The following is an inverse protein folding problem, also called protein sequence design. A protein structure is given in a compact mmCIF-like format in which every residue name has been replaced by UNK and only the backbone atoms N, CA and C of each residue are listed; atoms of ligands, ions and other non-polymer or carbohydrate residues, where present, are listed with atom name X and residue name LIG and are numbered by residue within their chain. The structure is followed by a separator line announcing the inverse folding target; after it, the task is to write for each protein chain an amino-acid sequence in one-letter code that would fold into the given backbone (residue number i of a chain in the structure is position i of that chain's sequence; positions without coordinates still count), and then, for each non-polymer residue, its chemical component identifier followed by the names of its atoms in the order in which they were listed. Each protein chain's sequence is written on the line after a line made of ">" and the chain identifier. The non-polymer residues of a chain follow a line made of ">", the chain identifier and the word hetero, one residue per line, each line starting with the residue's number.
data_IF_567490633690
#
_entry.id   IF_567490633690
#
_cell.length_a   1.000
_cell.length_b   1.000
_cell.length_c   1.000
_cell.angle_alpha   90.00
_cell.angle_beta   90.00
_cell.angle_gamma   90.00
#
_symmetry.space_group_name_H-M   'P 1'
#
loop_
_entity.id
_entity.type
_entity.pdbx_description
1 polymer ?
#
# COMPACT_ATOMS: atom_id res chain seq x y z
N UNK A 1 -2.70 22.67 6.91
CA UNK A 1 -2.80 23.31 5.22
C UNK A 1 -4.31 22.60 4.69
N UNK A 2 -5.08 23.18 4.17
CA UNK A 2 -6.32 22.38 3.49
C UNK A 2 -5.54 21.24 2.34
N UNK A 3 -6.33 19.98 2.54
CA UNK A 3 -5.92 19.14 1.33
C UNK A 3 -6.72 19.82 0.07
N UNK A 4 -6.17 19.71 -0.86
CA UNK A 4 -6.48 19.87 -1.94
C UNK A 4 -7.70 19.01 -2.28
N UNK A 5 -9.19 19.21 -2.93
CA UNK A 5 -9.77 18.92 -3.36
C UNK A 5 -9.76 17.80 -4.17
N UNK A 6 -9.17 18.23 -5.23
CA UNK A 6 -8.88 17.60 -6.06
C UNK A 6 -8.12 16.35 -6.35
N UNK A 7 -7.28 16.53 -5.44
CA UNK A 7 -6.22 15.36 -5.21
C UNK A 7 -6.77 14.67 -4.03
N UNK A 8 -7.28 14.89 -3.02
CA UNK A 8 -8.49 13.74 -2.36
C UNK A 8 -9.50 12.75 -3.21
N UNK A 9 -9.97 13.61 -4.38
CA UNK A 9 -10.76 12.64 -5.47
C UNK A 9 -10.57 11.42 -5.59
N UNK A 10 -8.89 11.85 -6.10
CA UNK A 10 -7.84 10.98 -6.88
C UNK A 10 -7.44 9.71 -5.93
N UNK A 11 -7.18 10.63 -4.71
CA UNK A 11 -6.83 9.45 -3.58
C UNK A 11 -8.10 8.47 -3.70
N UNK A 12 -9.39 8.79 -3.10
CA UNK A 12 -10.32 7.89 -2.95
C UNK A 12 -10.34 7.10 -4.30
N UNK A 13 -10.34 7.52 -5.74
CA UNK A 13 -10.97 6.58 -6.70
C UNK A 13 -9.63 5.61 -6.69
N UNK A 14 -8.45 6.04 -6.51
CA UNK A 14 -7.58 4.91 -7.08
C UNK A 14 -7.07 4.17 -5.86
N UNK A 15 -7.38 4.40 -4.13
CA UNK A 15 -7.09 3.59 -3.28
C UNK A 15 -7.31 2.40 -3.72
N UNK A 16 -8.90 1.78 -4.16
CA UNK A 16 -8.87 0.49 -4.32
C UNK A 16 -8.14 -0.08 -5.17
N UNK A 17 -8.03 0.14 -6.15
CA UNK A 17 -7.02 -0.58 -7.26
C UNK A 17 -5.91 -0.64 -6.44
N UNK A 18 -5.06 0.65 -6.04
CA UNK A 18 -3.77 0.78 -5.54
C UNK A 18 -3.90 -1.07 -4.46
N UNK A 19 -4.65 -1.09 -3.58
CA UNK A 19 -5.00 -1.90 -2.79
C UNK A 19 -5.36 -3.95 -3.78
N UNK A 20 -6.01 -4.07 -4.84
CA UNK A 20 -5.99 -4.59 -5.18
C UNK A 20 -4.44 -5.12 -6.05
N UNK A 21 -4.33 -4.24 -6.38
CA UNK A 21 -2.86 -4.83 -7.77
C UNK A 21 -2.04 -5.50 -6.00
N UNK A 22 -1.89 -4.44 -5.35
CA UNK A 22 -0.60 -4.71 -4.07
C UNK A 22 -1.15 -6.55 -3.36
N UNK A 23 -2.75 -6.63 -3.30
CA UNK A 23 -2.79 -7.64 -2.53
C UNK A 23 -2.83 -9.08 -3.70
N UNK A 24 -2.87 -8.94 -4.82
CA UNK A 24 -2.67 -9.58 -5.97
C UNK A 24 -1.06 -9.90 -6.25
N UNK A 25 -0.21 -8.62 -5.70
CA UNK A 25 1.45 -8.89 -5.79
C UNK A 25 1.73 -10.17 -4.19
N UNK A 26 0.78 -9.69 -3.32
CA UNK A 26 1.18 -10.61 -2.41
C UNK A 26 0.94 -12.39 -2.56
N UNK A 27 -0.40 -12.52 -3.42
CA UNK A 27 -0.96 -13.97 -3.43
C UNK A 27 0.44 -14.34 -4.40
N UNK A 28 0.74 -13.53 -5.48
CA UNK A 28 1.57 -14.28 -6.65
C UNK A 28 2.91 -14.44 -5.59
N UNK A 29 3.06 -14.04 -4.69
CA UNK A 29 4.57 -13.64 -3.80
C UNK A 29 4.12 -15.34 -3.07
N UNK A 30 3.48 -15.40 -2.37
CA UNK A 30 2.91 -16.82 -2.01
C UNK A 30 2.90 -17.73 -2.85
N UNK A 31 2.41 -17.63 -3.24
CA UNK A 31 2.42 -18.94 -4.64
C UNK A 31 4.15 -19.48 -4.80
N UNK A 32 4.53 -18.24 -5.15
CA UNK A 32 6.02 -18.99 -5.48
C UNK A 32 6.93 -19.14 -3.88
N UNK A 33 6.91 -19.05 -3.07
CA UNK A 33 6.77 -19.31 -1.86
C UNK A 33 6.62 -21.03 -1.70
N UNK A 34 5.64 -21.10 -2.05
CA UNK A 34 4.79 -22.60 -1.54
C UNK A 34 5.30 -23.32 -2.86
N UNK A 35 5.66 -22.62 -3.83
CA UNK A 35 6.54 -23.68 -4.57
C UNK A 35 7.63 -24.60 -4.35
N UNK A 36 8.19 -23.71 -3.60
CA UNK A 36 9.62 -24.15 -2.90
C UNK A 36 9.44 -25.33 -2.32
N UNK A 37 10.70 -25.85 -2.47
CA UNK A 37 11.10 -27.34 -1.70
C UNK A 37 11.05 -27.05 0.19
N UNK A 38 10.96 -28.06 0.83
CA UNK A 38 10.74 -28.47 2.19
C UNK A 38 9.44 -28.91 2.73
N UNK A 39 9.70 -28.97 3.84
CA UNK A 39 8.36 -30.05 4.45
C UNK A 39 7.46 -29.11 4.57
N UNK A 40 6.34 -29.87 4.69
CA UNK A 40 4.92 -29.30 4.63
C UNK A 40 4.30 -28.15 5.88
N UNK A 41 4.47 -28.75 6.82
CA UNK A 41 4.71 -28.09 7.77
C UNK A 41 5.28 -26.52 8.34
N UNK A 42 6.73 -26.43 7.57
CA UNK A 42 7.33 -25.30 7.68
C UNK A 42 6.85 -24.41 6.81
N UNK A 43 6.32 -24.57 5.84
CA UNK A 43 5.66 -23.83 4.35
C UNK A 43 4.47 -23.42 5.18
N UNK A 44 3.42 -24.42 5.75
CA UNK A 44 2.34 -23.60 6.28
C UNK A 44 2.86 -22.45 7.55
N UNK A 45 3.30 -22.59 8.46
CA UNK A 45 3.72 -22.06 9.28
C UNK A 45 4.22 -20.64 9.27
N UNK A 46 5.44 -20.86 8.29
CA UNK A 46 6.27 -19.14 7.92
C UNK A 46 5.23 -18.58 6.56
N UNK A 47 4.29 -19.52 6.34
CA UNK A 47 3.18 -18.40 5.28
C UNK A 47 2.06 -17.72 6.78
N UNK A 48 1.84 -18.41 7.26
CA UNK A 48 0.83 -18.32 8.60
C UNK A 48 1.73 -16.44 9.44
N UNK A 49 2.99 -16.94 9.18
CA UNK A 49 3.64 -15.73 10.04
C UNK A 49 3.83 -14.57 9.04
N UNK A 50 3.76 -15.02 7.36
CA UNK A 50 3.78 -13.51 6.38
C UNK A 50 2.70 -13.21 6.57
N UNK A 51 1.37 -14.07 6.06
CA UNK A 51 0.59 -13.17 6.06
C UNK A 51 -0.26 -12.59 7.35
N UNK A 52 0.41 -12.93 8.42
CA UNK A 52 0.34 -11.81 9.62
C UNK A 52 0.64 -10.61 10.03
N UNK A 53 1.87 -10.42 9.31
CA UNK A 53 2.59 -9.16 8.85
C UNK A 53 2.17 -8.56 7.76
N UNK A 54 1.92 -9.41 6.80
CA UNK A 54 1.42 -8.07 5.25
C UNK A 54 -0.45 -7.80 5.46
N UNK A 55 -0.82 -8.15 6.78
CA UNK A 55 -1.80 -7.60 7.19
C UNK A 55 -2.15 -6.72 7.77
N UNK A 56 -1.09 -6.19 8.08
CA UNK A 56 -1.17 -4.54 8.79
C UNK A 56 0.04 -4.06 7.90
N UNK A 57 0.01 -4.16 6.28
CA UNK A 57 0.84 -3.15 5.54
C UNK A 57 -0.70 -2.64 5.02
N UNK A 58 0.13 -1.27 5.26
CA UNK A 58 -1.50 -0.15 4.94
C UNK A 58 -2.21 -0.46 3.04
N UNK A 59 -1.03 -1.26 2.40
CA UNK A 59 -2.01 -1.79 1.21
C UNK A 59 -3.10 -3.07 1.24
N UNK A 60 -3.48 -3.39 2.69
CA UNK A 60 -4.33 -4.36 3.23
C UNK A 60 -5.09 -3.84 4.02
N UNK A 61 -4.87 -2.76 4.74
CA UNK A 61 -5.25 -2.76 6.47
C UNK A 61 -6.12 -1.43 6.25
N UNK A 62 -5.49 -0.36 5.51
CA UNK A 62 -6.16 0.93 5.24
C UNK A 62 -7.46 1.13 4.58
N UNK A 63 -8.22 1.23 5.46
CA UNK A 63 -9.58 1.73 5.95
C UNK A 63 -10.02 2.89 6.08
N UNK A 64 -11.06 3.52 6.18
CA UNK A 64 -11.57 4.69 7.12
C UNK A 64 -10.92 5.82 6.34
N UNK A 65 -10.38 6.13 5.29
CA UNK A 65 -9.67 7.13 4.58
C UNK A 65 -10.63 8.78 5.24
N UNK A 66 -9.95 9.59 6.36
CA UNK A 66 -10.13 11.01 6.07
C UNK A 66 -9.59 11.84 5.78
N UNK A 67 -10.06 13.43 5.59
CA UNK A 67 -9.14 14.29 4.47
C UNK A 67 -8.22 14.72 5.44
N UNK A 68 -8.39 14.77 6.77
CA UNK A 68 -7.36 14.84 8.15
C UNK A 68 -6.26 14.53 7.68
N UNK A 69 -6.42 12.96 7.42
CA UNK A 69 -5.51 12.15 7.16
C UNK A 69 -4.63 11.72 5.60
N UNK A 70 -5.14 12.59 5.13
CA UNK A 70 -4.66 12.21 3.34
C UNK A 70 -3.08 12.07 2.97
N UNK A 71 -2.28 13.23 3.59
CA UNK A 71 -1.14 12.63 3.43
C UNK A 71 -0.21 11.75 4.28
N UNK A 72 -0.86 11.40 5.76
CA UNK A 72 -0.35 10.44 5.75
C UNK A 72 -0.50 9.32 5.36
N UNK A 73 -1.86 9.09 4.95
CA UNK A 73 -2.23 7.53 4.23
C UNK A 73 -1.40 7.70 2.60
N UNK A 74 -0.95 8.92 2.24
CA UNK A 74 -0.75 8.71 0.63
C UNK A 74 0.79 8.12 1.03
N UNK A 75 1.79 9.07 2.10
CA UNK A 75 3.20 8.70 2.80
C UNK A 75 3.20 7.52 2.46
N UNK A 76 2.24 6.85 3.42
CA UNK A 76 2.38 5.47 4.14
C UNK A 76 2.19 4.43 2.73
N UNK A 77 1.43 4.54 1.88
CA UNK A 77 1.18 3.98 0.89
C UNK A 77 2.93 3.37 -0.20
N UNK A 78 3.42 5.19 -0.14
CA UNK A 78 4.55 5.33 -0.78
C UNK A 78 6.01 4.29 -0.03
N UNK A 79 5.70 4.71 1.10
CA UNK A 79 6.76 4.44 1.60
C UNK A 79 7.02 2.74 2.08
N UNK A 80 5.58 2.18 2.03
CA UNK A 80 5.49 0.68 2.25
C UNK A 80 5.46 0.05 0.92
N UNK A 81 6.12 0.88 0.01
CA UNK A 81 6.17 0.24 -1.55
C UNK A 81 5.25 -0.46 -1.84
N UNK A 82 3.73 0.47 -1.64
CA UNK A 82 1.91 -0.46 -1.98
C UNK A 82 1.98 0.48 -3.48
N UNK A 83 2.33 1.53 -3.70
CA UNK A 83 2.55 2.27 -4.90
C UNK A 83 3.90 3.10 -5.04
N UNK A 84 4.27 3.64 -6.01
CA UNK A 84 5.51 4.72 -6.37
C UNK A 84 4.71 5.84 -6.60
N UNK A 85 6.22 7.11 -5.93
CA UNK A 85 6.24 8.13 -6.59
C UNK A 85 5.14 8.44 -7.82
N UNK A 86 5.43 7.67 -9.22
CA UNK A 86 5.09 8.03 -10.61
C UNK A 86 3.52 7.66 -10.25
N UNK A 87 2.55 6.81 -9.44
CA UNK A 87 1.56 6.24 -9.29
C UNK A 87 0.52 7.76 -8.81
N UNK A 88 1.30 8.59 -8.55
CA UNK A 88 0.74 9.82 -8.12
C UNK A 88 1.01 11.12 -8.90
N UNK A 89 0.92 10.05 -10.70
CA UNK A 89 0.33 11.34 -11.67
C UNK A 89 -1.12 11.76 -11.64
N UNK A 90 -1.03 13.79 -11.92
CA UNK A 90 -2.06 14.12 -11.87
C UNK A 90 -2.75 14.35 -10.55
N UNK A 91 -1.84 14.27 -9.70
CA UNK A 91 -1.81 14.93 -8.28
C UNK A 91 -0.95 16.35 -8.35
N UNK A 92 -1.39 17.39 -7.29
CA UNK A 92 -0.57 18.59 -7.17
C UNK A 92 0.70 18.55 -7.22
N UNK A 93 1.52 19.35 -7.59
CA UNK A 93 2.99 19.15 -6.77
C UNK A 93 3.43 19.40 -5.57
N UNK A 94 2.61 19.98 -5.04
CA UNK A 94 2.53 20.23 -3.61
C UNK A 94 2.22 19.07 -2.79
N UNK A 95 1.28 18.04 -3.00
CA UNK A 95 1.20 16.80 -2.52
C UNK A 95 2.46 15.71 -2.54
N UNK A 96 2.97 16.39 -3.79
CA UNK A 96 3.90 14.69 -4.36
C UNK A 96 5.45 15.40 -3.40
N UNK A 97 5.35 16.97 -3.01
CA UNK A 97 6.48 17.46 -2.65
C UNK A 97 6.44 17.18 -0.84
N UNK A 98 4.96 17.07 -0.09
CA UNK A 98 4.82 16.61 1.17
C UNK A 98 5.29 15.08 1.21
N UNK A 99 4.54 14.51 0.49
CA UNK A 99 5.05 12.84 0.54
C UNK A 99 6.12 12.43 0.43
N UNK A 100 6.96 13.23 -0.48
CA UNK A 100 8.10 12.77 -1.06
C UNK A 100 9.31 13.20 0.53
N UNK A 101 8.48 14.16 1.36
CA UNK A 101 9.33 14.69 2.28
C UNK A 101 8.98 13.64 3.71
N UNK A 102 7.83 13.39 3.82
CA UNK A 102 7.44 12.62 4.91
C UNK A 102 8.27 11.05 4.43
N UNK A 103 8.58 10.15 3.52
CA UNK A 103 8.82 9.03 3.02
C UNK A 103 10.14 9.34 3.11
N UNK A 104 11.57 10.05 3.00
CA UNK A 104 12.79 10.53 2.91
C UNK A 104 13.17 10.30 4.59
#
# INVERSE_FOLDING_TARGET
>A
MDVNEKDWKLFRKYLPDWQENYMEKLIKDYIEFLKGDGLASDKFWELEKKIKADRKNPGVLLQDVRRSNFHVHLASLVGYEVISMKDLDGFSDETKEIVERMVR
#
